data_IF_372445548340
#
_entry.id   IF_372445548340
#
_cell.length_a   1.000
_cell.length_b   1.000
_cell.length_c   1.000
_cell.angle_alpha   90.00
_cell.angle_beta   90.00
_cell.angle_gamma   90.00
#
_symmetry.space_group_name_H-M   'P 1'
#
loop_
_entity.id
_entity.type
_entity.pdbx_description
1 polymer ?
#
# COMPACT_ATOMS: atom_id res chain seq x y z
N UNK A 1 -9.76 41.56 -24.76
CA UNK A 1 -10.57 40.88 -25.90
C UNK A 1 -9.21 39.65 -25.82
N UNK A 2 -9.50 38.43 -25.05
CA UNK A 2 -8.56 37.13 -25.43
C UNK A 2 -9.33 36.70 -26.98
N UNK A 3 -7.81 36.93 -27.58
CA UNK A 3 -8.34 36.22 -29.25
C UNK A 3 -7.88 34.24 -28.98
N UNK A 4 -8.87 33.82 -29.10
CA UNK A 4 -9.10 32.36 -29.36
C UNK A 4 -8.01 31.89 -30.80
N UNK A 5 -6.92 31.69 -30.61
CA UNK A 5 -5.72 30.93 -32.20
C UNK A 5 -6.84 29.50 -32.16
N UNK A 6 -7.05 29.92 -33.58
CA UNK A 6 -7.42 28.18 -33.89
C UNK A 6 -6.47 26.92 -33.52
N UNK A 7 -6.93 26.09 -32.70
CA UNK A 7 -5.92 24.80 -32.37
C UNK A 7 -5.78 24.02 -33.73
N UNK A 8 -4.57 24.00 -34.33
CA UNK A 8 -4.53 22.59 -35.23
C UNK A 8 -4.61 21.18 -34.94
N UNK A 9 -5.35 20.29 -35.87
CA UNK A 9 -5.54 19.13 -35.97
C UNK A 9 -4.38 18.26 -35.25
N UNK A 10 -3.05 18.65 -36.04
CA UNK A 10 -1.66 18.17 -35.68
C UNK A 10 -1.44 18.32 -34.63
N UNK A 11 -1.69 19.12 -33.53
CA UNK A 11 -1.44 19.65 -32.44
C UNK A 11 -2.37 19.12 -31.10
N UNK A 12 -3.65 18.65 -31.80
CA UNK A 12 -4.76 18.04 -30.69
C UNK A 12 -3.97 16.87 -30.59
N UNK A 13 -3.61 15.88 -31.40
CA UNK A 13 -2.80 14.52 -31.97
C UNK A 13 -2.09 14.61 -30.81
N UNK A 14 -0.89 15.13 -30.87
CA UNK A 14 0.09 14.95 -29.84
C UNK A 14 -0.30 15.33 -28.63
N UNK A 15 -1.40 16.02 -28.10
CA UNK A 15 -1.74 16.84 -26.87
C UNK A 15 -2.14 15.35 -26.14
N UNK A 16 -3.08 14.74 -26.77
CA UNK A 16 -4.04 13.57 -26.21
C UNK A 16 -3.40 12.53 -25.90
N UNK A 17 -2.10 12.04 -26.68
CA UNK A 17 -1.63 11.23 -25.87
C UNK A 17 -0.43 11.10 -24.87
N UNK A 18 0.00 12.62 -24.71
CA UNK A 18 0.59 13.20 -23.94
C UNK A 18 0.09 13.07 -22.39
N UNK A 19 -1.38 13.37 -22.69
CA UNK A 19 -2.07 14.13 -21.45
C UNK A 19 -2.75 12.58 -20.68
N UNK A 20 -2.81 11.58 -21.48
CA UNK A 20 -2.92 10.32 -21.38
C UNK A 20 -2.18 9.05 -20.56
N UNK A 21 -0.42 9.57 -21.17
CA UNK A 21 0.71 9.41 -20.16
C UNK A 21 0.87 9.78 -19.27
N UNK A 22 0.23 11.09 -18.94
CA UNK A 22 0.62 11.46 -17.29
C UNK A 22 -0.38 11.29 -16.74
N UNK A 23 -1.43 11.00 -17.32
CA UNK A 23 -2.38 10.39 -15.93
C UNK A 23 -2.06 9.13 -16.18
N UNK A 24 -1.75 8.01 -16.45
CA UNK A 24 -1.01 6.91 -15.97
C UNK A 24 -0.49 6.78 -15.43
N UNK A 25 0.66 7.74 -15.33
CA UNK A 25 1.90 7.73 -14.44
C UNK A 25 1.61 8.10 -13.11
N UNK A 26 0.04 8.47 -12.81
CA UNK A 26 -0.54 9.44 -11.25
C UNK A 26 -1.55 8.10 -10.82
N UNK A 27 -1.49 6.98 -10.78
CA UNK A 27 -1.76 5.58 -10.48
C UNK A 27 -0.56 5.14 -9.30
N UNK A 28 -1.53 5.54 -7.78
CA UNK A 28 -0.84 5.41 -6.83
C UNK A 28 -1.24 3.67 -6.58
N UNK A 29 -0.54 2.93 -5.67
CA UNK A 29 -0.59 1.98 -5.28
C UNK A 29 -0.99 2.01 -4.12
N UNK A 30 -2.11 1.39 -3.80
CA UNK A 30 -2.86 1.48 -2.62
C UNK A 30 -2.34 0.09 -1.71
N UNK A 31 -1.81 -0.32 -0.33
CA UNK A 31 -1.77 -1.57 0.00
C UNK A 31 -2.51 -1.73 1.35
N UNK A 32 -3.01 -2.81 1.43
CA UNK A 32 -3.94 -2.73 3.07
C UNK A 32 -2.82 -2.73 3.87
N UNK A 33 -3.05 -2.53 5.05
CA UNK A 33 -2.19 -2.55 6.10
C UNK A 33 -2.64 -4.34 6.80
N UNK A 34 -1.45 -4.91 7.30
CA UNK A 34 -1.44 -6.46 7.32
C UNK A 34 -1.14 -6.57 9.00
N UNK A 35 -0.99 -7.84 9.55
CA UNK A 35 -0.66 -7.99 11.17
C UNK A 35 -0.19 -9.37 10.67
N UNK A 36 1.10 -9.64 11.12
CA UNK A 36 1.89 -10.75 10.78
C UNK A 36 2.43 -11.31 11.91
N UNK A 37 2.08 -12.80 12.03
CA UNK A 37 3.04 -13.60 13.33
C UNK A 37 3.41 -15.01 13.08
N UNK A 38 4.78 -14.21 13.56
CA UNK A 38 6.03 -15.58 13.19
C UNK A 38 6.67 -16.06 14.23
N UNK A 39 6.81 -17.74 14.74
CA UNK A 39 6.20 -18.61 13.55
C UNK A 39 4.40 -18.47 13.74
N UNK A 40 3.56 -18.70 12.89
CA UNK A 40 2.10 -18.84 13.15
C UNK A 40 1.80 -20.06 13.64
N UNK A 41 2.04 -21.00 13.72
CA UNK A 41 2.39 -22.51 13.95
C UNK A 41 3.94 -23.16 14.32
N UNK A 42 3.62 -24.05 15.86
CA UNK A 42 5.00 -24.76 15.98
C UNK A 42 4.58 -25.91 17.17
N UNK A 43 5.51 -26.60 16.95
CA UNK A 43 5.28 -28.33 18.13
C UNK A 43 6.38 -28.03 18.94
N UNK A 44 5.91 -27.22 20.07
CA UNK A 44 6.98 -27.45 21.35
C UNK A 44 6.46 -28.27 22.43
N UNK A 45 7.54 -29.16 22.70
CA UNK A 45 7.40 -30.41 24.00
C UNK A 45 7.10 -29.40 25.42
N UNK A 46 6.01 -29.97 26.35
CA UNK A 46 5.52 -29.52 27.43
C UNK A 46 6.89 -29.01 28.53
N UNK A 47 6.69 -27.81 29.14
CA UNK A 47 7.99 -26.98 29.41
C UNK A 47 8.79 -26.19 28.39
N UNK A 48 8.82 -26.09 27.57
CA UNK A 48 9.95 -25.38 26.51
C UNK A 48 9.23 -24.28 26.51
N UNK A 49 10.07 -23.42 26.37
CA UNK A 49 9.44 -21.85 25.85
C UNK A 49 9.51 -21.46 24.39
N UNK A 50 8.79 -20.78 23.90
CA UNK A 50 8.57 -20.53 22.87
C UNK A 50 8.50 -19.19 22.39
N UNK A 51 9.00 -18.65 21.33
CA UNK A 51 8.86 -17.02 21.02
C UNK A 51 7.84 -17.13 19.52
N UNK A 52 6.91 -16.04 20.06
CA UNK A 52 5.95 -15.63 18.24
C UNK A 52 6.54 -13.97 18.32
N UNK A 53 6.86 -13.80 17.42
CA UNK A 53 6.67 -12.69 16.77
C UNK A 53 5.50 -11.53 16.17
N UNK A 54 5.03 -10.73 16.74
CA UNK A 54 3.53 -9.89 15.90
C UNK A 54 4.74 -8.70 15.58
N UNK A 55 4.56 -8.38 14.03
CA UNK A 55 4.89 -7.48 13.22
C UNK A 55 3.47 -7.24 12.45
N UNK A 56 3.26 -5.77 12.75
CA UNK A 56 2.56 -4.58 11.63
C UNK A 56 3.28 -4.50 10.44
N UNK A 57 2.88 -4.51 9.26
CA UNK A 57 2.88 -3.57 8.26
C UNK A 57 2.10 -3.03 7.52
N UNK A 58 2.61 -1.53 7.64
CA UNK A 58 1.01 -0.77 7.47
C UNK A 58 1.08 -0.15 5.99
N UNK A 59 1.33 -1.09 5.28
CA UNK A 59 0.78 -1.01 3.73
C UNK A 59 1.04 0.14 3.02
N UNK A 60 1.93 1.40 3.72
CA UNK A 60 2.26 3.28 3.27
C UNK A 60 1.83 3.48 3.77
N UNK A 61 1.11 3.43 5.35
CA UNK A 61 0.61 4.46 6.05
C UNK A 61 1.57 4.66 6.90
N UNK A 62 1.74 5.65 7.31
CA UNK A 62 1.93 6.01 8.83
C UNK A 62 1.50 5.04 10.54
N UNK A 63 2.02 4.94 10.72
CA UNK A 63 1.71 4.18 12.04
C UNK A 63 2.15 5.04 13.59
N UNK A 64 1.10 5.57 14.16
CA UNK A 64 1.26 6.70 15.07
C UNK A 64 1.76 5.71 16.44
N UNK A 65 0.43 4.78 16.59
CA UNK A 65 0.78 3.63 18.05
C UNK A 65 0.09 2.65 17.14
N UNK A 66 0.88 0.97 17.95
CA UNK A 66 0.16 0.01 18.24
C UNK A 66 -0.27 -0.32 19.87
N UNK A 67 -1.33 -1.17 19.42
CA UNK A 67 -2.40 -1.78 20.05
C UNK A 67 -2.49 -3.18 19.97
N UNK A 68 -1.92 -4.47 20.87
CA UNK A 68 -2.07 -5.71 20.71
C UNK A 68 -2.77 -6.08 21.87
N UNK A 69 -3.63 -6.82 21.60
CA UNK A 69 -4.46 -8.25 22.93
C UNK A 69 -3.88 -9.53 22.37
N UNK A 70 -3.43 -10.58 23.19
CA UNK A 70 -3.48 -11.54 22.67
C UNK A 70 -3.93 -12.40 23.97
N UNK A 71 -4.57 -13.84 23.44
CA UNK A 71 -5.35 -14.81 24.07
C UNK A 71 -4.69 -16.32 23.75
N UNK A 72 -4.31 -16.82 24.64
CA UNK A 72 -4.30 -18.21 24.43
C UNK A 72 -4.71 -19.24 25.27
N UNK A 73 -4.47 -20.65 24.95
CA UNK A 73 -5.47 -21.37 26.00
C UNK A 73 -4.50 -22.30 26.76
N UNK A 74 -4.04 -21.99 28.15
CA UNK A 74 -3.53 -22.71 29.39
C UNK A 74 -3.49 -23.89 29.11
#
# INVERSE_FOLDING_TARGET
>A
MFSFKKISYLTLSYFVPILLLLLVWSVQVVSAAEVLLAPSTGSFNVGQTFTSVIKVSPGGANVNAVEASLKFDP
#
